data_IF_244545514471
#
_entry.id   IF_244545514471
#
_cell.length_a   1.000
_cell.length_b   1.000
_cell.length_c   1.000
_cell.angle_alpha   90.00
_cell.angle_beta   90.00
_cell.angle_gamma   90.00
#
_symmetry.space_group_name_H-M   'P 1'
#
loop_
_entity.id
_entity.type
_entity.pdbx_description
1 polymer ?
#
# COMPACT_ATOMS: atom_id res chain seq x y z
N UNK A 1 15.16 -6.78 -7.70
CA UNK A 1 14.50 -8.12 -7.07
C UNK A 1 13.36 -9.06 -7.59
N UNK A 2 12.96 -10.01 -8.14
CA UNK A 2 11.95 -11.07 -7.78
C UNK A 2 11.71 -11.24 -6.32
N UNK A 3 10.70 -11.12 -5.51
CA UNK A 3 10.41 -12.01 -4.73
C UNK A 3 9.37 -13.36 -4.91
N UNK A 4 8.49 -13.42 -5.51
CA UNK A 4 7.49 -14.59 -6.08
C UNK A 4 7.80 -14.54 -7.54
N UNK A 5 9.03 -15.30 -7.81
CA UNK A 5 8.80 -15.67 -9.66
C UNK A 5 7.18 -16.53 -10.27
N UNK A 6 6.67 -17.31 -9.39
CA UNK A 6 5.37 -17.76 -9.61
C UNK A 6 4.66 -17.11 -9.75
N UNK A 7 4.73 -16.14 -9.23
CA UNK A 7 3.22 -14.89 -9.38
C UNK A 7 3.71 -13.60 -10.66
N UNK A 8 5.14 -13.36 -10.40
CA UNK A 8 5.99 -11.98 -10.86
C UNK A 8 6.24 -12.11 -12.50
N UNK A 9 6.59 -13.59 -12.56
CA UNK A 9 6.94 -14.02 -14.13
C UNK A 9 6.04 -15.04 -15.39
N UNK A 10 4.52 -14.32 -15.14
CA UNK A 10 3.84 -15.10 -15.28
C UNK A 10 3.43 -14.45 -16.70
N UNK A 11 3.54 -15.13 -18.15
CA UNK A 11 3.01 -14.86 -19.46
C UNK A 11 1.55 -13.41 -19.51
N UNK A 12 1.65 -12.99 -20.42
CA UNK A 12 0.72 -11.94 -20.10
C UNK A 12 -0.85 -12.64 -20.48
N UNK A 13 -0.79 -13.78 -20.75
CA UNK A 13 -2.48 -15.27 -20.76
C UNK A 13 -2.06 -15.72 -19.89
N UNK A 14 -1.56 -16.39 -19.26
CA UNK A 14 -1.63 -16.55 -17.65
C UNK A 14 -2.37 -15.08 -16.66
N UNK A 15 -1.86 -14.20 -16.72
CA UNK A 15 -2.17 -12.51 -16.27
C UNK A 15 -3.56 -12.65 -16.52
N UNK A 16 -3.79 -12.36 -17.66
CA UNK A 16 -5.25 -11.98 -17.91
C UNK A 16 -6.63 -13.42 -17.78
N UNK A 17 -5.58 -14.56 -17.87
CA UNK A 17 -6.69 -15.52 -16.95
C UNK A 17 -7.16 -15.42 -15.38
N UNK A 18 -6.11 -14.94 -15.04
CA UNK A 18 -6.02 -14.90 -13.20
C UNK A 18 -6.86 -13.74 -13.30
N UNK A 19 -6.78 -12.86 -13.79
CA UNK A 19 -7.74 -11.55 -13.37
C UNK A 19 -9.13 -11.68 -14.06
N UNK A 20 -9.47 -12.34 -15.22
CA UNK A 20 -10.53 -12.40 -15.28
C UNK A 20 -11.43 -13.46 -14.67
N UNK A 21 -10.45 -14.39 -14.04
CA UNK A 21 -11.09 -15.26 -12.59
C UNK A 21 -11.74 -14.77 -11.41
N UNK A 22 -10.45 -13.69 -11.03
CA UNK A 22 -10.62 -12.84 -10.35
C UNK A 22 -11.58 -11.46 -10.27
N UNK A 23 -12.17 -11.04 -11.27
CA UNK A 23 -13.17 -10.05 -11.83
C UNK A 23 -14.32 -11.09 -11.41
N UNK A 24 -14.85 -12.16 -11.90
CA UNK A 24 -15.76 -12.98 -11.92
C UNK A 24 -15.60 -12.92 -10.81
N UNK A 25 -15.25 -13.94 -10.01
CA UNK A 25 -14.67 -13.81 -8.59
C UNK A 25 -15.57 -12.74 -7.84
N UNK A 26 -15.09 -11.41 -7.66
CA UNK A 26 -15.25 -10.41 -7.06
C UNK A 26 -16.90 -9.58 -7.55
N UNK A 27 -17.41 -9.80 -8.51
CA UNK A 27 -18.22 -9.31 -8.93
C UNK A 27 -18.91 -10.22 -8.51
N UNK A 28 -19.33 -11.32 -8.20
CA UNK A 28 -20.36 -12.65 -8.04
C UNK A 28 -20.73 -12.30 -6.68
N UNK A 29 -18.88 -12.22 -5.60
CA UNK A 29 -18.76 -11.72 -4.20
C UNK A 29 -19.65 -10.31 -3.74
N UNK A 30 -19.30 -9.42 -4.72
CA UNK A 30 -20.19 -8.58 -4.25
C UNK A 30 -21.44 -8.11 -4.32
N UNK A 31 -21.49 -8.90 -5.30
CA UNK A 31 -23.57 -9.34 -5.85
C UNK A 31 -24.12 -10.20 -4.25
N UNK A 32 -23.70 -11.77 -4.37
CA UNK A 32 -24.03 -12.33 -3.38
C UNK A 32 -24.20 -11.67 -1.71
N UNK A 33 -23.41 -10.76 -1.50
CA UNK A 33 -23.42 -10.63 0.07
C UNK A 33 -22.95 -9.08 0.33
N UNK A 34 -23.38 -8.10 -0.86
CA UNK A 34 -23.56 -6.53 -0.30
C UNK A 34 -24.42 -6.20 -1.00
N UNK A 35 -25.59 -6.09 -0.10
CA UNK A 35 -26.95 -5.20 -0.89
C UNK A 35 -26.71 -4.37 -2.05
N UNK A 36 -25.96 -3.45 -1.71
CA UNK A 36 -25.61 -2.14 -2.03
C UNK A 36 -25.38 -2.27 -3.55
N UNK A 37 -24.40 -3.14 -4.05
CA UNK A 37 -24.01 -3.66 -4.96
C UNK A 37 -24.83 -4.71 -5.90
N UNK A 38 -25.91 -5.24 -5.77
CA UNK A 38 -27.24 -6.38 -5.62
C UNK A 38 -27.93 -5.05 -6.34
N UNK A 39 -28.54 -4.31 -5.60
CA UNK A 39 -29.72 -3.21 -5.69
C UNK A 39 -29.03 -2.64 -7.33
N UNK A 40 -27.98 -1.97 -7.03
CA UNK A 40 -27.15 -1.27 -8.53
C UNK A 40 -26.85 -2.09 -9.58
N UNK A 41 -26.24 -3.62 -9.41
CA UNK A 41 -26.70 -4.50 -11.03
C UNK A 41 -27.72 -4.85 -11.07
N UNK A 42 -28.79 -4.73 -10.04
CA UNK A 42 -30.06 -5.34 -10.52
C UNK A 42 -31.20 -3.86 -11.70
N UNK A 43 -30.50 -2.95 -10.91
CA UNK A 43 -31.04 -1.77 -11.78
C UNK A 43 -30.62 -1.59 -13.34
N UNK A 44 -29.58 -1.98 -13.84
CA UNK A 44 -29.25 -2.10 -15.30
C UNK A 44 -28.94 -3.41 -15.78
N UNK A 45 -29.94 -4.47 -14.79
CA UNK A 45 -29.68 -5.43 -15.53
C UNK A 45 -28.77 -6.32 -15.31
N UNK A 46 -27.97 -6.05 -14.45
CA UNK A 46 -26.28 -6.96 -14.95
C UNK A 46 -26.68 -7.77 -13.55
N UNK A 47 -25.86 -9.17 -14.08
CA UNK A 47 -25.52 -10.11 -13.52
C UNK A 47 -24.28 -10.70 -13.22
N UNK A 48 -23.68 -11.33 -12.36
CA UNK A 48 -22.45 -12.18 -12.33
C UNK A 48 -21.58 -12.82 -13.55
N UNK A 49 -22.83 -13.85 -14.01
CA UNK A 49 -23.02 -14.22 -15.12
C UNK A 49 -22.54 -13.79 -16.49
N UNK A 50 -23.06 -12.34 -16.58
CA UNK A 50 -22.64 -11.59 -17.91
C UNK A 50 -21.39 -11.06 -17.82
N UNK A 51 -20.07 -11.35 -16.85
CA UNK A 51 -18.58 -10.66 -16.65
C UNK A 51 -18.23 -12.39 -17.36
N UNK A 52 -17.73 -12.13 -18.56
CA UNK A 52 -17.12 -13.05 -19.68
C UNK A 52 -15.89 -12.78 -20.23
N UNK A 53 -15.37 -12.03 -20.57
CA UNK A 53 -14.17 -11.18 -20.68
C UNK A 53 -13.55 -10.07 -19.91
N UNK A 54 -12.24 -9.59 -20.06
CA UNK A 54 -11.75 -8.36 -19.00
C UNK A 54 -12.51 -7.16 -19.64
N UNK A 55 -12.93 -6.61 -20.75
CA UNK A 55 -13.46 -5.87 -21.22
C UNK A 55 -15.10 -5.82 -20.49
N UNK A 56 -16.12 -6.42 -20.12
CA UNK A 56 -16.88 -6.55 -19.21
C UNK A 56 -17.07 -5.37 -17.77
N UNK A 57 -15.71 -5.19 -17.26
CA UNK A 57 -15.37 -4.57 -16.13
C UNK A 57 -15.75 -3.35 -16.95
N UNK A 58 -15.91 -2.95 -17.81
CA UNK A 58 -16.89 -1.48 -18.70
C UNK A 58 -18.26 -1.44 -18.18
N UNK A 59 -19.02 -2.51 -18.16
CA UNK A 59 -20.49 -3.05 -17.71
C UNK A 59 -20.92 -2.76 -16.10
N UNK A 60 -19.71 -2.68 -14.98
CA UNK A 60 -19.74 -2.34 -13.94
C UNK A 60 -20.19 -0.70 -13.56
N UNK A 61 -21.07 -0.51 -13.14
CA UNK A 61 -20.97 1.00 -12.46
C UNK A 61 -20.13 1.29 -11.26
N UNK A 62 -19.56 2.30 -11.44
CA UNK A 62 -18.54 3.32 -10.24
C UNK A 62 -18.95 3.28 -9.19
N UNK A 63 -18.57 3.00 -8.01
CA UNK A 63 -18.42 3.63 -6.92
C UNK A 63 -18.09 4.59 -6.58
N UNK A 64 -18.46 5.82 -5.94
CA UNK A 64 -18.12 7.01 -5.48
C UNK A 64 -17.64 7.12 -3.93
N UNK A 65 -17.23 8.32 -3.79
CA UNK A 65 -16.88 8.37 -2.01
C UNK A 65 -17.81 8.82 -1.30
N UNK A 66 -18.52 9.36 -1.99
CA UNK A 66 -20.15 9.38 -1.44
C UNK A 66 -20.82 8.08 -0.91
N UNK A 67 -20.80 7.22 -2.36
CA UNK A 67 -21.59 5.86 -1.90
C UNK A 67 -20.85 5.10 -0.53
N UNK A 68 -19.77 4.86 -0.18
CA UNK A 68 -19.13 4.95 0.62
C UNK A 68 -19.33 5.38 1.69
N UNK A 69 -19.56 6.46 2.20
CA UNK A 69 -19.96 7.21 3.00
C UNK A 69 -21.20 7.19 3.48
N UNK A 70 -21.98 7.17 2.67
CA UNK A 70 -24.04 6.44 3.02
C UNK A 70 -23.89 4.78 3.42
N UNK A 71 -22.63 4.21 3.46
CA UNK A 71 -22.22 2.63 3.79
C UNK A 71 -22.04 2.60 4.73
N UNK A 72 -21.96 3.91 5.59
CA UNK A 72 -20.58 3.68 6.83
C UNK A 72 -21.25 3.14 7.85
N UNK A 73 -21.24 2.17 9.22
CA UNK A 73 -19.83 1.76 8.31
C UNK A 73 -19.10 0.54 7.88
N UNK A 74 -20.62 -0.40 7.83
CA UNK A 74 -19.86 -1.63 7.68
C UNK A 74 -21.08 -2.30 6.45
N UNK A 75 -21.96 -1.40 6.11
CA UNK A 75 -22.87 -2.03 4.94
C UNK A 75 -22.09 -2.64 3.79
N UNK A 76 -20.55 -2.18 3.26
CA UNK A 76 -19.97 -2.42 2.34
C UNK A 76 -19.11 -4.10 2.75
N UNK A 77 -19.24 -4.33 3.24
CA UNK A 77 -18.86 -5.45 4.16
C UNK A 77 -19.47 -6.85 3.12
N UNK A 78 -18.72 -7.16 2.99
CA UNK A 78 -18.69 -8.37 2.28
C UNK A 78 -18.76 -10.07 2.72
N UNK A 79 -18.22 -9.77 4.20
CA UNK A 79 -17.90 -10.67 5.10
C UNK A 79 -18.23 -10.38 6.25
N UNK A 80 -18.78 -11.34 7.42
CA UNK A 80 -19.23 -11.43 8.95
C UNK A 80 -18.78 -10.25 9.54
N UNK A 81 -18.49 -9.82 10.47
CA UNK A 81 -17.53 -9.07 11.13
C UNK A 81 -16.74 -10.40 11.92
N UNK A 82 -17.11 -11.08 12.28
CA UNK A 82 -16.03 -12.73 12.85
C UNK A 82 -15.01 -13.02 12.32
N UNK A 83 -15.21 -12.53 11.09
CA UNK A 83 -14.31 -12.73 10.13
C UNK A 83 -12.98 -11.59 9.82
N UNK A 84 -13.50 -10.14 10.36
CA UNK A 84 -12.83 -9.22 10.58
C UNK A 84 -11.72 -9.49 11.39
N UNK A 85 -10.43 -9.47 11.29
CA UNK A 85 -9.21 -9.26 12.20
C UNK A 85 -8.74 -7.72 12.31
N UNK A 86 -9.24 -6.95 11.68
CA UNK A 86 -8.79 -5.44 11.57
C UNK A 86 -9.53 -4.69 10.71
N UNK A 87 -9.75 -3.27 11.30
CA UNK A 87 -10.44 -2.43 10.84
C UNK A 87 -9.03 -1.40 10.06
N UNK A 88 -9.26 -0.32 8.99
CA UNK A 88 -8.47 0.67 8.75
C UNK A 88 -9.92 1.67 8.25
N UNK A 89 -9.37 2.71 8.44
CA UNK A 89 -10.36 3.98 8.27
C UNK A 89 -9.37 4.93 7.18
N UNK A 90 -9.62 6.27 6.40
CA UNK A 90 -9.09 6.83 5.70
C UNK A 90 -9.73 8.16 6.97
N UNK A 91 -8.73 9.70 6.26
CA UNK A 91 -8.46 10.45 7.56
C UNK A 91 -9.63 10.74 7.52
N UNK A 92 -10.51 11.42 7.40
CA UNK A 92 -12.28 11.86 7.32
C UNK A 92 -12.25 13.14 7.38
N UNK A 93 -11.32 13.90 6.75
CA UNK A 93 -11.13 15.47 6.61
C UNK A 93 -12.62 15.85 6.28
N UNK A 94 -13.33 15.27 5.23
CA UNK A 94 -13.99 16.15 4.55
C UNK A 94 -15.39 15.13 4.85
N UNK A 95 -15.56 14.48 6.25
CA UNK A 95 -16.63 14.11 7.05
C UNK A 95 -16.94 12.53 7.24
N UNK A 96 -17.73 11.92 7.92
CA UNK A 96 -17.43 10.65 8.03
C UNK A 96 -16.08 9.74 7.08
N UNK A 97 -15.18 9.00 7.80
CA UNK A 97 -14.08 8.47 7.40
C UNK A 97 -14.66 7.23 6.63
N UNK A 98 -14.27 6.57 5.42
CA UNK A 98 -14.13 5.10 5.23
C UNK A 98 -14.12 4.55 5.64
N UNK A 99 -14.24 3.64 6.46
CA UNK A 99 -14.30 2.36 6.88
C UNK A 99 -13.78 1.18 6.20
N UNK A 100 -12.40 0.32 6.15
CA UNK A 100 -12.34 -0.98 5.40
C UNK A 100 -11.74 -2.28 6.49
N UNK A 101 -12.40 -3.42 6.41
CA UNK A 101 -12.05 -4.47 6.95
C UNK A 101 -12.05 -4.92 6.22
N UNK A 102 -10.32 -5.84 7.04
CA UNK A 102 -9.42 -7.01 6.18
C UNK A 102 -9.97 -8.21 6.81
N UNK A 103 -9.84 -9.16 6.21
CA UNK A 103 -9.88 -10.72 6.81
C UNK A 103 -8.25 -11.27 6.75
N UNK A 104 -8.39 -12.33 7.36
CA UNK A 104 -6.61 -13.05 7.99
C UNK A 104 -6.10 -13.29 6.00
N UNK A 105 -7.42 -13.59 5.49
CA UNK A 105 -6.57 -14.33 3.40
C UNK A 105 -6.09 -12.59 3.26
N UNK A 106 -6.98 -11.21 3.60
CA UNK A 106 -6.22 -10.01 3.26
C UNK A 106 -4.98 -9.52 3.44
N UNK A 107 -5.32 -10.15 4.67
CA UNK A 107 -3.48 -9.55 5.48
C UNK A 107 -2.69 -10.07 4.76
N UNK A 108 -2.68 -11.61 4.80
CA UNK A 108 -1.83 -12.53 3.94
C UNK A 108 -1.11 -12.06 2.20
N UNK A 109 -2.50 -11.68 1.76
CA UNK A 109 -2.30 -11.21 0.45
C UNK A 109 -1.69 -9.64 0.38
N UNK A 110 -1.93 -8.80 1.56
CA UNK A 110 -1.29 -7.12 1.66
C UNK A 110 0.31 -7.51 2.00
N UNK A 111 0.83 -8.42 3.03
CA UNK A 111 2.01 -8.78 3.13
C UNK A 111 2.23 -8.89 1.78
N UNK A 112 2.13 -9.99 1.46
CA UNK A 112 2.81 -10.36 -0.40
C UNK A 112 3.12 -9.36 -1.01
N UNK A 113 2.18 -8.53 -1.16
CA UNK A 113 2.03 -7.46 -2.06
C UNK A 113 3.02 -6.31 -1.67
N UNK A 114 3.40 -5.86 -0.60
CA UNK A 114 4.15 -5.34 -0.31
C UNK A 114 5.89 -5.54 -0.26
N UNK A 115 5.72 -7.12 0.27
CA UNK A 115 7.12 -7.85 0.05
C UNK A 115 7.69 -7.80 -1.50
N UNK A 116 6.90 -7.67 -2.07
CA UNK A 116 7.45 -7.61 -3.64
C UNK A 116 7.69 -6.20 -3.77
N UNK A 117 6.96 -4.88 -3.69
CA UNK A 117 7.49 -3.87 -4.17
C UNK A 117 8.62 -3.80 -3.31
N UNK A 118 8.74 -3.74 -1.98
CA UNK A 118 10.45 -4.13 -1.22
C UNK A 118 11.30 -4.35 -1.41
N UNK A 119 11.22 -6.24 -2.18
CA UNK A 119 12.41 -6.24 -3.11
C UNK A 119 12.57 -5.82 -4.50
N UNK A 120 11.45 -5.25 -5.19
CA UNK A 120 11.64 -4.57 -6.36
C UNK A 120 12.34 -3.21 -6.16
N UNK A 121 12.50 -2.54 -5.12
CA UNK A 121 12.85 -1.46 -4.28
C UNK A 121 14.86 -1.81 -4.23
N UNK A 122 14.65 -3.19 -4.36
CA UNK A 122 15.91 -3.58 -3.63
C UNK A 122 16.57 -4.01 -1.97
N UNK A 123 15.02 -3.67 -1.61
CA UNK A 123 15.21 -4.50 0.37
C UNK A 123 15.42 -5.67 0.25
N UNK A 124 16.35 -6.35 0.94
CA UNK A 124 16.58 -7.37 1.36
C UNK A 124 16.28 -7.84 2.87
N UNK A 125 16.64 -9.14 3.44
CA UNK A 125 16.50 -9.88 4.82
C UNK A 125 17.73 -8.86 5.61
N UNK A 126 18.51 -8.94 5.13
CA UNK A 126 20.07 -7.82 5.63
C UNK A 126 19.72 -6.76 6.21
N UNK A 127 18.60 -5.93 5.27
CA UNK A 127 18.08 -4.71 5.92
C UNK A 127 17.91 -4.18 7.17
N UNK A 128 18.27 -2.95 7.84
CA UNK A 128 17.38 -2.51 9.18
C UNK A 128 16.22 -1.23 8.32
N UNK A 129 14.57 -1.84 8.20
CA UNK A 129 14.48 -0.35 7.85
C UNK A 129 13.33 -0.07 8.86
N UNK A 130 13.38 1.78 9.06
CA UNK A 130 13.03 2.33 10.04
C UNK A 130 11.49 3.13 8.92
N UNK A 131 10.19 2.43 9.80
CA UNK A 131 9.01 3.50 9.38
C UNK A 131 8.77 4.38 10.17
N UNK A 132 8.61 5.89 9.38
CA UNK A 132 8.67 6.88 9.79
C UNK A 132 7.40 7.63 9.58
N UNK A 133 6.44 6.40 9.56
CA UNK A 133 4.51 7.21 8.90
C UNK A 133 4.19 6.97 10.25
N UNK A 134 3.27 7.61 10.66
CA UNK A 134 2.63 7.29 11.69
C UNK A 134 1.65 5.73 11.80
N UNK A 135 1.80 5.59 12.97
CA UNK A 135 0.50 4.26 13.11
C UNK A 135 -0.73 4.34 13.68
N UNK A 136 -1.58 4.47 13.14
CA UNK A 136 -3.92 4.46 13.72
C UNK A 136 -4.18 4.09 13.25
N UNK A 137 -5.00 4.39 12.75
CA UNK A 137 -6.40 4.06 11.48
C UNK A 137 -6.07 4.10 10.18
N UNK A 138 -4.60 4.79 9.73
CA UNK A 138 -4.21 4.52 7.91
C UNK A 138 -3.77 3.19 8.00
N UNK A 139 -3.68 3.16 6.63
CA UNK A 139 -3.51 1.91 6.20
C UNK A 139 -1.66 1.64 6.03
N UNK A 140 -1.20 2.82 5.97
CA UNK A 140 0.65 3.22 5.44
C UNK A 140 1.53 2.47 6.26
N UNK A 141 1.60 2.78 7.44
CA UNK A 141 2.33 2.56 8.43
C UNK A 141 2.21 1.05 8.48
N UNK A 142 0.96 0.29 9.13
CA UNK A 142 0.87 -0.88 9.04
C UNK A 142 1.35 -2.05 7.86
N UNK A 143 0.80 -1.41 6.71
CA UNK A 143 0.86 -2.35 5.41
C UNK A 143 2.62 -2.45 5.29
N UNK A 144 3.64 -1.63 5.39
CA UNK A 144 4.38 -1.48 4.94
C UNK A 144 5.25 -2.72 6.05
N UNK A 145 5.17 -2.25 7.71
CA UNK A 145 5.81 -2.81 8.68
C UNK A 145 5.70 -4.24 8.25
N UNK A 146 4.32 -5.02 7.28
CA UNK A 146 3.78 -6.47 7.77
C UNK A 146 4.61 -6.99 6.83
N UNK A 147 4.55 -6.06 5.59
CA UNK A 147 5.18 -6.82 4.59
C UNK A 147 6.95 -7.13 4.32
N UNK A 148 7.80 -6.11 5.05
CA UNK A 148 8.62 -5.73 5.33
C UNK A 148 9.30 -6.93 6.82
N UNK A 149 8.84 -7.19 7.36
CA UNK A 149 8.41 -8.34 8.51
C UNK A 149 8.41 -9.64 7.75
N UNK A 150 7.43 -9.75 6.95
CA UNK A 150 7.51 -11.29 6.13
C UNK A 150 8.71 -11.48 5.06
N UNK A 151 9.22 -10.30 5.01
CA UNK A 151 10.61 -10.65 4.23
C UNK A 151 11.76 -11.11 5.39
N UNK A 152 11.34 -11.07 6.24
CA UNK A 152 12.69 -10.76 7.54
C UNK A 152 13.49 -9.98 7.56
N UNK A 153 13.01 -8.74 7.18
CA UNK A 153 14.06 -7.59 7.87
C UNK A 153 13.71 -7.11 9.07
N UNK A 154 14.65 -6.75 9.32
CA UNK A 154 14.27 -5.80 10.70
C UNK A 154 14.09 -4.53 11.14
N UNK A 155 12.37 -4.60 11.41
CA UNK A 155 11.72 -3.15 10.98
C UNK A 155 12.11 -2.49 12.87
N UNK A 156 12.12 -1.20 12.53
CA UNK A 156 12.32 -0.17 13.42
C UNK A 156 10.86 0.60 13.54
N UNK A 157 10.13 0.27 14.09
CA UNK A 157 8.43 1.12 13.91
C UNK A 157 8.05 2.56 14.72
N UNK A 158 9.13 3.12 13.99
CA UNK A 158 9.27 4.66 15.23
C UNK A 158 8.34 5.26 15.05
N UNK A 159 7.23 5.49 13.88
CA UNK A 159 5.94 6.15 13.84
C UNK A 159 6.60 7.29 13.25
N UNK A 160 5.10 8.38 12.80
CA UNK A 160 5.73 9.70 12.95
C UNK A 160 6.52 11.18 13.99
N UNK A 161 6.60 11.79 13.62
CA UNK A 161 7.31 12.90 14.53
C UNK A 161 8.16 12.77 15.65
N UNK A 162 9.25 13.53 16.99
CA UNK A 162 10.01 13.90 17.18
C UNK A 162 11.05 13.30 16.76
N UNK A 163 12.02 14.13 15.41
CA UNK A 163 12.92 14.19 14.63
C UNK A 163 14.28 14.09 15.15
N UNK A 164 14.53 14.24 16.25
CA UNK A 164 15.62 13.91 17.05
C UNK A 164 15.75 12.59 17.35
N UNK A 165 14.87 12.18 18.03
CA UNK A 165 14.47 10.51 18.30
C UNK A 165 14.80 9.83 16.94
N UNK A 166 14.09 10.22 15.99
CA UNK A 166 14.26 9.29 14.54
C UNK A 166 15.75 9.12 13.56
N UNK A 167 16.20 10.35 14.23
CA UNK A 167 17.46 10.45 13.71
C UNK A 167 18.74 9.49 14.69
N UNK A 168 18.19 9.52 15.70
CA UNK A 168 19.48 8.72 16.68
C UNK A 168 18.72 7.48 16.43
N UNK A 169 17.84 6.90 16.45
CA UNK A 169 17.62 5.25 15.61
C UNK A 169 18.04 5.33 14.63
N UNK A 170 18.27 6.24 13.50
CA UNK A 170 18.70 5.53 11.90
C UNK A 170 20.13 5.88 12.80
N UNK A 171 20.81 6.60 12.95
CA UNK A 171 22.51 6.36 13.52
C UNK A 171 22.76 5.23 14.70
N UNK A 172 21.89 5.30 15.41
CA UNK A 172 22.72 3.57 16.78
C UNK A 172 22.07 2.07 16.01
N UNK A 173 21.10 2.52 15.21
CA UNK A 173 20.47 0.85 15.04
C UNK A 173 20.71 0.91 13.70
N UNK A 174 22.03 1.16 12.74
CA UNK A 174 22.49 1.20 11.45
C UNK A 174 21.83 1.04 10.39
N UNK A 175 20.38 1.87 10.63
CA UNK A 175 19.31 1.38 9.86
C UNK A 175 19.35 1.85 8.14
N UNK A 176 19.62 0.88 7.44
CA UNK A 176 19.84 0.46 6.16
C UNK A 176 18.53 0.89 4.69
N UNK A 177 17.52 0.99 5.19
CA UNK A 177 15.62 1.50 4.29
C UNK A 177 15.04 2.56 5.37
N UNK A 178 14.76 3.70 4.75
CA UNK A 178 14.45 4.44 5.22
C UNK A 178 12.55 4.50 4.70
N UNK A 179 11.57 4.26 5.25
CA UNK A 179 10.10 4.25 4.66
C UNK A 179 9.48 5.20 5.10
N UNK A 180 8.60 6.01 4.54
CA UNK A 180 7.93 7.18 4.84
C UNK A 180 7.23 8.22 3.81
N UNK A 181 6.98 9.43 4.37
CA UNK A 181 6.19 10.23 3.65
C UNK A 181 7.51 11.11 2.55
N UNK A 182 7.53 11.28 1.36
CA UNK A 182 8.69 12.40 0.40
C UNK A 182 9.24 13.45 1.45
N UNK A 183 8.08 14.17 1.97
CA UNK A 183 8.19 15.97 2.74
C UNK A 183 8.93 15.23 3.67
N UNK A 184 8.70 14.43 4.54
CA UNK A 184 8.96 14.17 6.51
C UNK A 184 10.55 13.85 5.99
N UNK A 185 10.78 12.90 4.69
CA UNK A 185 11.96 12.23 4.57
C UNK A 185 12.69 13.26 4.40
N UNK A 186 12.74 14.14 3.61
CA UNK A 186 13.16 15.58 2.91
C UNK A 186 13.57 16.31 4.52
N UNK A 187 12.94 16.70 5.22
CA UNK A 187 13.57 17.31 6.00
C UNK A 187 13.75 16.58 7.26
N UNK A 188 13.92 15.15 7.67
CA UNK A 188 14.94 14.77 7.99
C UNK A 188 16.20 14.43 7.08
N UNK A 189 16.38 14.69 5.92
CA UNK A 189 17.32 14.77 5.54
C UNK A 189 18.10 15.87 5.87
N UNK A 190 17.49 17.43 5.72
CA UNK A 190 17.96 18.52 5.46
C UNK A 190 18.95 18.37 7.20
N UNK A 191 18.23 17.81 8.05
CA UNK A 191 18.63 17.83 9.51
C UNK A 191 19.97 16.61 9.55
N UNK A 192 20.19 16.11 8.65
CA UNK A 192 21.35 14.71 8.62
C UNK A 192 22.22 15.35 7.94
N UNK A 193 21.95 16.54 7.15
CA UNK A 193 23.22 16.89 6.20
C UNK A 193 23.45 18.34 7.24
N UNK A 194 22.61 18.98 8.00
CA UNK A 194 22.98 19.83 8.35
C UNK A 194 23.85 19.76 9.77
N UNK A 195 23.87 18.32 11.10
CA UNK A 195 24.19 17.67 11.78
C UNK A 195 25.36 17.06 11.41
N UNK A 196 25.56 16.77 10.22
CA UNK A 196 26.85 15.48 10.03
C UNK A 196 26.53 14.23 10.19
N UNK A 197 25.35 13.98 10.04
CA UNK A 197 25.05 12.39 11.48
C UNK A 197 25.43 11.53 10.18
N UNK A 198 26.15 10.84 10.71
CA UNK A 198 26.33 9.23 10.22
C UNK A 198 25.61 8.26 9.85
N UNK A 199 24.76 7.64 8.74
CA UNK A 199 24.31 6.79 8.65
C UNK A 199 24.52 5.93 7.56
N UNK A 200 23.75 4.42 7.05
CA UNK A 200 23.90 3.51 6.84
C UNK A 200 22.55 3.48 5.76
N UNK A 201 21.95 4.62 5.53
CA UNK A 201 20.74 3.91 4.33
C UNK A 201 21.26 4.44 2.87
N UNK A 202 20.39 3.30 2.47
CA UNK A 202 20.65 3.03 0.76
C UNK A 202 19.40 3.26 0.42
N UNK A 203 18.14 3.08 0.90
CA UNK A 203 17.30 2.61 -0.33
C UNK A 203 15.62 3.49 0.79
N UNK A 204 15.51 4.55 -0.52
CA UNK A 204 14.09 4.85 0.32
C UNK A 204 12.68 4.46 -0.08
N UNK A 205 11.93 4.07 0.79
CA UNK A 205 10.54 3.73 0.18
C UNK A 205 9.47 4.57 0.20
N UNK A 206 9.28 5.65 -0.50
CA UNK A 206 8.27 6.39 -0.39
C UNK A 206 6.78 6.10 -0.65
N UNK A 207 5.33 7.13 0.14
CA UNK A 207 4.31 6.82 -0.37
C UNK A 207 3.53 8.03 0.51
N UNK A 208 2.05 7.77 0.14
CA UNK A 208 0.88 8.52 1.15
C UNK A 208 0.86 10.06 0.74
N UNK A 209 1.71 10.77 -0.27
CA UNK A 209 1.78 11.91 -0.59
C UNK A 209 2.50 11.89 -1.92
N UNK A 210 2.05 12.55 -2.97
CA UNK A 210 2.26 13.04 -4.30
C UNK A 210 4.10 13.99 -3.96
N UNK A 211 5.06 14.22 -4.95
CA UNK A 211 6.09 14.49 -4.94
C UNK A 211 6.79 15.15 -5.89
N UNK A 212 7.15 16.00 -6.36
CA UNK A 212 7.56 16.77 -7.98
C UNK A 212 9.49 16.04 -8.07
N UNK A 213 9.40 15.90 -9.13
CA UNK A 213 11.20 15.14 -9.57
C UNK A 213 12.60 16.27 -8.76
N UNK A 214 12.10 17.21 -8.66
CA UNK A 214 12.79 18.05 -8.19
C UNK A 214 12.86 18.07 -6.46
N UNK A 215 12.13 17.48 -5.91
CA UNK A 215 12.01 16.95 -4.46
C UNK A 215 12.42 15.68 -4.00
N UNK A 216 12.37 14.91 -4.86
CA UNK A 216 13.17 13.56 -5.42
C UNK A 216 14.44 13.91 -5.45
N UNK A 217 15.28 14.53 -6.03
CA UNK A 217 16.77 14.51 -6.69
C UNK A 217 16.92 15.52 -5.30
N UNK A 218 16.48 16.23 -4.49
CA UNK A 218 16.80 16.62 -3.76
C UNK A 218 16.93 15.66 -2.41
N UNK A 219 15.73 14.69 -2.11
CA UNK A 219 16.35 13.58 -0.88
C UNK A 219 17.43 12.69 -1.01
N UNK A 220 17.19 12.08 -2.92
CA UNK A 220 18.40 11.63 -3.43
C UNK A 220 20.03 11.86 -2.84
N UNK A 221 20.08 13.22 -3.18
CA UNK A 221 21.33 13.92 -2.89
C UNK A 221 21.44 14.38 -1.07
N UNK A 222 20.54 14.44 -0.55
CA UNK A 222 20.99 14.92 1.09
C UNK A 222 20.82 13.37 1.41
N UNK A 223 20.37 12.36 1.39
CA UNK A 223 20.89 10.79 1.90
C UNK A 223 21.57 9.83 0.97
N UNK A 224 22.47 10.47 -0.29
CA UNK A 224 22.78 9.92 -1.17
C UNK A 224 22.33 8.44 -1.46
N UNK A 225 20.89 8.04 -1.87
CA UNK A 225 20.55 7.18 -1.86
C UNK A 225 19.76 7.11 -3.21
N UNK A 226 19.16 5.60 -3.29
CA UNK A 226 17.76 5.87 -4.20
C UNK A 226 16.68 5.78 -3.79
N UNK A 227 15.77 6.63 -4.69
CA UNK A 227 14.73 6.39 -3.65
C UNK A 227 13.32 5.58 -5.02
N UNK A 228 12.30 4.85 -4.01
CA UNK A 228 11.33 4.69 -5.21
C UNK A 228 9.94 4.82 -4.51
N UNK A 229 9.15 4.80 -5.73
CA UNK A 229 7.59 4.93 -4.86
C UNK A 229 6.59 3.66 -4.84
N UNK A 230 6.11 3.74 -3.69
CA UNK A 230 4.88 2.84 -3.64
C UNK A 230 3.46 3.76 -3.48
N UNK A 231 2.52 3.49 -4.34
CA UNK A 231 1.02 3.84 -4.62
C UNK A 231 0.19 2.92 -3.53
N UNK A 232 -0.84 3.83 -3.49
CA UNK A 232 -1.70 3.15 -2.45
C UNK A 232 -2.90 4.21 -1.81
N UNK A 233 -4.17 3.44 -2.05
CA UNK A 233 -5.54 4.18 -0.91
C UNK A 233 -6.00 2.93 -0.13
N UNK A 234 -6.85 3.72 0.88
CA UNK A 234 -7.10 2.40 1.93
C UNK A 234 -8.21 2.18 1.10
N UNK A 235 -9.01 2.32 -0.06
CA UNK A 235 -9.84 2.37 -0.77
C UNK A 235 -9.36 0.78 -1.41
N UNK A 236 -8.66 0.29 -1.83
CA UNK A 236 -8.16 -0.66 -2.17
C UNK A 236 -6.45 -1.56 -1.40
N UNK A 237 -6.82 -1.63 -0.50
CA UNK A 237 -6.09 -2.62 0.50
C UNK A 237 -4.79 -1.53 0.87
N UNK A 238 -4.67 -0.49 0.85
CA UNK A 238 -3.33 0.26 1.30
C UNK A 238 -2.50 0.41 0.01
N UNK A 239 -1.24 0.57 1.34
CA UNK A 239 -0.08 0.90 -0.05
C UNK A 239 0.40 -0.71 -0.15
N UNK A 240 1.38 -0.87 -1.23
CA UNK A 240 1.23 -2.23 -2.39
C UNK A 240 0.34 -2.33 -3.47
N UNK A 241 -0.34 -1.36 -3.98
CA UNK A 241 -1.28 -1.43 -5.05
C UNK A 241 -0.23 -1.37 -6.42
N UNK A 242 0.60 -0.67 -6.58
CA UNK A 242 1.53 -0.78 -7.73
C UNK A 242 2.79 -0.08 -6.63
N UNK A 243 4.07 -0.63 -7.00
CA UNK A 243 5.58 0.30 -6.75
C UNK A 243 6.74 0.51 -7.79
N UNK A 244 7.32 1.24 -7.63
CA UNK A 244 8.28 1.59 -8.59
C UNK A 244 9.77 0.64 -8.10
N UNK A 245 10.23 0.33 -8.97
CA UNK A 245 11.16 -0.60 -9.68
C UNK A 245 12.67 0.24 -9.46
N UNK A 246 14.00 -0.11 -9.34
CA UNK A 246 15.30 0.85 -9.59
C UNK A 246 15.28 1.20 -11.14
N UNK A 247 14.57 1.00 -11.83
CA UNK A 247 14.76 0.95 -13.02
C UNK A 247 14.56 2.60 -13.43
N UNK A 248 13.26 3.04 -12.46
CA UNK A 248 12.14 3.69 -12.41
C UNK A 248 11.24 4.73 -14.33
N UNK A 249 11.15 3.26 -14.35
CA UNK A 249 10.24 2.72 -15.88
C UNK A 249 9.08 2.85 -15.54
N UNK A 250 8.29 3.49 -14.60
CA UNK A 250 6.79 3.89 -14.13
C UNK A 250 6.43 2.77 -12.72
N UNK A 251 5.08 2.92 -12.33
CA UNK A 251 4.94 1.95 -11.46
C UNK A 251 3.72 1.60 -11.92
#
# INVERSE_FOLDING_TARGET
MIWNPGKECLSRKEYDEIKLERLKWTVKRAYENVKFYRDRFDKIGLKPEHIQTLKDIEKIPYTSKLDLRENYPFKLFAEPMSKIVRLHASSGTTGKPVVFGYTKNDMDVWKENISRIAAMAGVTNDDIAQIVFGFGMFTGGFGLYQGLENMGVTVVPASSGNSERQLMFIEDFGVTVLVGTPSYVLHLGELVHERKIQHKVRVGLFGGEGHTAEMRRQIERLWGIECTENYGLTEVQGPGVSGECLEHDGM
#
